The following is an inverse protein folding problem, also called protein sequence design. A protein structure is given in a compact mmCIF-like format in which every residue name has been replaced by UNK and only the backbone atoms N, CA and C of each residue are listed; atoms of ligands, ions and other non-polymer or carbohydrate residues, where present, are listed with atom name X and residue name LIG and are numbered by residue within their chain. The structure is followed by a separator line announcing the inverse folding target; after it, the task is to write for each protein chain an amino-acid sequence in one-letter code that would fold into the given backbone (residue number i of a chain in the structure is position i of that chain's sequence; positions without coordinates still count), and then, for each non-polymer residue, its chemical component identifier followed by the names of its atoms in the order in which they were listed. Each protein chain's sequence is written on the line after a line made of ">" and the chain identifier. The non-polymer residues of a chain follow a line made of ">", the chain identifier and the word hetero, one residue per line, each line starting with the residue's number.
data_IF_483224270691
#
_entry.id   IF_483224270691
#
_cell.length_a   1.000
_cell.length_b   1.000
_cell.length_c   1.000
_cell.angle_alpha   90.00
_cell.angle_beta   90.00
_cell.angle_gamma   90.00
#
_symmetry.space_group_name_H-M   'P 1'
#
loop_
_entity.id
_entity.type
_entity.pdbx_description
1 polymer ?
#
# COMPACT_ATOMS: atom_id res chain seq x y z
N UNK A 1 30.49 -21.08 -1.89
CA UNK A 1 32.04 -21.95 -1.54
C UNK A 1 33.13 -21.00 -1.18
N UNK A 2 33.68 -21.19 -0.33
CA UNK A 2 35.14 -20.13 -0.03
C UNK A 2 36.06 -20.62 -1.04
N UNK A 3 36.29 -19.43 -1.89
CA UNK A 3 37.59 -19.28 -2.55
C UNK A 3 38.15 -18.02 -1.58
N UNK A 4 39.43 -17.99 -1.40
CA UNK A 4 40.04 -17.25 -0.41
C UNK A 4 39.39 -16.23 0.52
N UNK A 5 38.70 -17.28 1.84
CA UNK A 5 38.46 -16.16 2.97
C UNK A 5 37.35 -15.65 2.97
N UNK A 6 36.69 -15.10 1.61
CA UNK A 6 35.10 -15.07 1.88
C UNK A 6 33.35 -15.83 1.43
N UNK A 7 32.53 -16.31 2.24
CA UNK A 7 32.04 -16.66 1.49
C UNK A 7 31.00 -16.17 0.97
N UNK A 8 31.03 -16.32 -0.74
CA UNK A 8 30.26 -16.04 -2.00
C UNK A 8 29.73 -16.95 -2.06
N UNK A 9 27.97 -17.36 -1.15
CA UNK A 9 27.53 -17.89 -2.22
C UNK A 9 26.46 -16.76 -3.01
N UNK A 10 27.03 -17.31 -4.39
CA UNK A 10 26.10 -16.66 -4.90
C UNK A 10 24.91 -17.01 -4.99
N UNK A 11 23.93 -16.70 -4.73
CA UNK A 11 22.76 -17.49 -4.63
C UNK A 11 21.97 -18.07 -6.41
N UNK A 12 22.03 -18.49 -7.16
CA UNK A 12 22.02 -18.48 -8.61
C UNK A 12 20.62 -18.71 -8.87
N UNK A 13 19.98 -18.52 -7.17
CA UNK A 13 18.57 -18.36 -7.26
C UNK A 13 17.41 -16.81 -7.80
N UNK A 14 18.55 -16.33 -8.02
CA UNK A 14 17.89 -14.93 -7.98
C UNK A 14 17.40 -14.65 -8.95
N UNK A 15 18.27 -15.48 -10.43
CA UNK A 15 18.39 -14.92 -12.00
C UNK A 15 16.79 -15.61 -12.58
N UNK A 16 16.34 -17.08 -12.08
CA UNK A 16 15.17 -17.78 -12.42
C UNK A 16 13.90 -17.18 -11.98
N UNK A 17 13.80 -16.68 -10.69
CA UNK A 17 12.77 -16.23 -10.18
C UNK A 17 12.23 -14.87 -10.81
N UNK A 18 12.93 -14.04 -11.60
CA UNK A 18 12.54 -13.02 -12.06
C UNK A 18 11.25 -12.66 -13.09
N UNK A 19 11.65 -13.77 -13.81
CA UNK A 19 10.42 -13.30 -14.85
C UNK A 19 8.92 -14.58 -14.20
N UNK A 20 9.08 -15.27 -13.74
CA UNK A 20 7.79 -15.79 -12.79
C UNK A 20 7.20 -14.83 -11.79
N UNK A 21 7.83 -14.24 -11.11
CA UNK A 21 7.44 -12.89 -10.20
C UNK A 21 6.88 -11.94 -11.31
N UNK A 22 7.18 -11.46 -11.85
CA UNK A 22 6.83 -10.18 -13.21
C UNK A 22 5.89 -10.92 -13.68
N UNK A 23 5.97 -12.21 -13.91
CA UNK A 23 4.27 -12.58 -14.62
C UNK A 23 3.31 -12.34 -13.65
N UNK A 24 3.31 -13.07 -12.38
CA UNK A 24 2.59 -12.64 -11.03
C UNK A 24 2.24 -11.79 -10.71
N UNK A 25 3.08 -10.71 -10.72
CA UNK A 25 2.52 -9.39 -10.94
C UNK A 25 1.72 -8.75 -12.03
N UNK A 26 2.23 -9.19 -12.79
CA UNK A 26 1.35 -8.68 -14.17
C UNK A 26 0.09 -9.23 -13.85
N UNK A 27 -0.42 -10.14 -13.63
CA UNK A 27 -1.41 -11.28 -13.90
C UNK A 27 -2.58 -10.36 -12.85
N UNK A 28 -1.70 -10.56 -11.27
CA UNK A 28 -2.42 -9.78 -10.39
C UNK A 28 -3.12 -8.38 -10.62
N UNK A 29 -2.55 -7.53 -10.82
CA UNK A 29 -2.72 -6.05 -11.54
C UNK A 29 -3.90 -6.69 -12.46
N UNK A 30 -3.58 -7.35 -13.43
CA UNK A 30 -4.73 -7.73 -14.20
C UNK A 30 -5.94 -8.14 -13.90
N UNK A 31 -6.14 -8.98 -13.58
CA UNK A 31 -6.73 -9.69 -12.35
C UNK A 31 -7.79 -8.65 -11.30
N UNK A 32 -7.03 -7.63 -10.96
CA UNK A 32 -7.10 -6.49 -10.35
C UNK A 32 -8.07 -5.70 -10.70
N UNK A 33 -7.86 -5.09 -12.09
CA UNK A 33 -8.30 -4.69 -12.84
C UNK A 33 -9.60 -4.89 -13.69
N UNK A 34 -9.76 -6.33 -13.74
CA UNK A 34 -10.86 -6.92 -14.44
C UNK A 34 -11.89 -7.29 -13.38
N UNK A 35 -11.48 -7.84 -12.06
CA UNK A 35 -12.53 -8.02 -10.85
C UNK A 35 -12.68 -6.71 -10.43
N UNK A 36 -12.18 -5.50 -10.23
CA UNK A 36 -12.24 -4.40 -9.69
C UNK A 36 -13.34 -4.02 -10.56
N UNK A 37 -13.07 -3.41 -11.62
CA UNK A 37 -13.19 -2.66 -12.46
C UNK A 37 -13.12 -0.94 -12.23
N UNK A 38 -14.41 -0.42 -11.93
CA UNK A 38 -14.72 1.05 -11.10
C UNK A 38 -14.60 1.19 -9.42
N UNK A 39 -14.97 -0.37 -9.21
CA UNK A 39 -14.74 -0.43 -7.66
C UNK A 39 -12.89 -0.49 -6.98
N UNK A 40 -12.47 -1.40 -7.68
CA UNK A 40 -11.17 -1.57 -7.33
C UNK A 40 -10.42 -0.29 -7.71
N UNK A 41 -10.40 0.33 -8.74
CA UNK A 41 -9.50 1.70 -8.85
C UNK A 41 -10.31 2.82 -7.50
N UNK A 42 -11.21 3.03 -7.33
CA UNK A 42 -11.83 3.36 -6.20
C UNK A 42 -11.15 2.90 -5.09
N UNK A 43 -11.03 1.82 -4.63
CA UNK A 43 -10.01 1.40 -3.29
C UNK A 43 -8.75 1.83 -3.63
N UNK A 44 -8.45 2.13 -4.68
CA UNK A 44 -6.72 1.97 -5.00
C UNK A 44 -6.61 3.43 -4.36
N UNK A 45 -7.41 4.57 -4.80
CA UNK A 45 -7.38 5.51 -5.11
C UNK A 45 -7.74 6.17 -2.85
N UNK A 46 -8.60 5.15 -2.35
CA UNK A 46 -8.73 6.02 -1.04
C UNK A 46 -7.67 5.43 -0.65
N UNK A 47 -6.99 4.23 -0.55
CA UNK A 47 -5.64 3.85 -0.11
C UNK A 47 -4.33 5.07 0.03
N UNK A 48 -4.73 5.47 -1.43
CA UNK A 48 -3.72 6.91 -2.30
C UNK A 48 -4.12 7.85 -0.90
N UNK A 49 -5.47 7.98 -1.02
CA UNK A 49 -5.95 9.54 0.00
C UNK A 49 -5.40 8.90 1.34
N UNK A 50 -5.58 7.89 2.20
CA UNK A 50 -5.41 7.32 3.79
C UNK A 50 -3.84 8.12 3.64
N UNK A 51 -2.70 7.62 2.92
CA UNK A 51 -1.73 8.05 2.88
C UNK A 51 -1.41 9.34 3.23
N UNK A 52 -1.63 9.86 1.91
CA UNK A 52 -1.63 11.23 1.71
C UNK A 52 -2.15 12.24 2.91
N UNK A 53 -3.46 11.52 3.56
CA UNK A 53 -3.54 12.25 5.20
C UNK A 53 -3.22 12.10 5.74
N UNK A 54 -2.32 11.12 6.27
CA UNK A 54 -1.08 10.70 7.45
C UNK A 54 0.38 11.20 7.11
N UNK A 55 1.01 11.37 5.65
CA UNK A 55 1.86 12.09 5.33
C UNK A 55 1.74 14.07 5.49
N UNK A 56 0.44 14.17 4.90
CA UNK A 56 0.12 15.59 5.11
C UNK A 56 -0.29 16.43 6.52
N UNK A 57 -0.86 15.35 7.50
CA UNK A 57 -1.91 15.65 8.70
C UNK A 57 -1.27 14.93 9.60
N UNK A 58 -1.11 13.79 9.56
CA UNK A 58 -0.90 13.30 11.06
C UNK A 58 0.48 13.16 10.99
N UNK A 59 1.75 13.00 10.20
CA UNK A 59 2.88 13.09 10.79
C UNK A 59 3.23 14.58 11.12
N UNK A 60 3.15 15.65 10.33
CA UNK A 60 3.49 17.00 10.87
C UNK A 60 2.83 17.32 12.35
N UNK A 61 1.25 16.77 12.41
CA UNK A 61 0.62 17.23 13.75
C UNK A 61 1.74 16.51 14.83
N UNK A 62 1.98 15.32 14.28
CA UNK A 62 3.06 14.21 15.33
C UNK A 62 3.79 15.10 15.92
N UNK A 63 4.74 15.48 15.11
CA UNK A 63 5.87 16.46 15.31
C UNK A 63 5.82 17.52 15.88
N UNK A 64 4.56 18.19 15.83
CA UNK A 64 3.90 19.31 17.01
C UNK A 64 4.23 18.53 18.29
N UNK A 65 4.03 17.88 18.63
CA UNK A 65 4.09 17.20 20.13
C UNK A 65 2.84 16.80 20.49
N UNK A 66 1.95 16.77 19.64
CA UNK A 66 0.34 16.12 20.23
C UNK A 66 0.79 14.81 20.15
N UNK A 67 -0.57 14.41 21.62
CA UNK A 67 -0.89 13.06 21.47
C UNK A 67 -0.84 12.04 20.60
N UNK A 68 -0.09 10.98 20.24
CA UNK A 68 -0.27 10.33 18.93
C UNK A 68 -1.60 9.49 19.28
N UNK A 69 -2.17 9.33 20.08
CA UNK A 69 -3.43 8.05 20.50
C UNK A 69 -5.11 9.16 19.87
N UNK A 70 -4.81 10.30 20.59
CA UNK A 70 -6.04 11.39 20.15
C UNK A 70 -5.52 11.86 18.34
N UNK A 71 -4.77 12.35 17.74
CA UNK A 71 -4.56 12.10 16.74
C UNK A 71 -5.24 10.68 15.77
N UNK A 72 -4.40 10.00 16.31
CA UNK A 72 -4.87 8.69 15.52
C UNK A 72 -6.25 8.68 15.10
N UNK A 73 -7.14 8.50 16.32
CA UNK A 73 -8.29 7.96 16.76
C UNK A 73 -9.11 9.34 15.38
N UNK A 74 -8.90 10.80 15.46
CA UNK A 74 -9.67 12.06 14.96
C UNK A 74 -8.94 11.47 13.29
N UNK A 75 -7.97 11.59 13.01
CA UNK A 75 -7.44 11.23 11.62
C UNK A 75 -7.72 9.72 10.96
N UNK A 76 -8.07 8.77 11.58
CA UNK A 76 -8.74 7.12 11.46
C UNK A 76 -10.27 7.64 11.23
N UNK A 77 -10.99 8.32 12.07
CA UNK A 77 -12.68 8.85 12.07
C UNK A 77 -12.62 9.52 10.81
N UNK A 78 -12.37 10.57 10.31
CA UNK A 78 -12.31 11.25 8.95
C UNK A 78 -11.65 9.98 7.65
N UNK A 79 -10.65 9.41 7.97
CA UNK A 79 -10.29 8.70 6.67
C UNK A 79 -11.32 7.57 6.32
N UNK A 80 -12.04 6.77 7.54
CA UNK A 80 -12.60 5.84 7.78
C UNK A 80 -14.17 6.47 6.97
N UNK A 81 -14.61 7.59 7.80
CA UNK A 81 -16.04 8.05 6.90
C UNK A 81 -15.48 8.35 5.49
N UNK A 82 -14.35 8.90 5.09
CA UNK A 82 -14.46 9.50 3.87
C UNK A 82 -13.97 7.91 2.85
N UNK A 83 -13.62 7.37 3.25
CA UNK A 83 -13.57 5.78 2.91
C UNK A 83 -14.88 5.15 2.22
N UNK A 84 -15.30 5.04 3.32
CA UNK A 84 -16.66 4.73 3.55
C UNK A 84 -17.54 5.18 2.23
N UNK A 85 -17.48 6.81 2.14
CA UNK A 85 -18.48 7.18 1.12
C UNK A 85 -17.74 7.06 -0.20
N UNK A 86 -16.61 6.90 -0.50
CA UNK A 86 -15.50 6.76 -1.46
C UNK A 86 -16.27 4.99 -1.65
N UNK A 87 -16.18 4.08 -1.12
CA UNK A 87 -16.27 2.88 -1.70
C UNK A 87 -17.61 2.43 -1.80
N UNK A 88 -18.50 2.78 -0.86
CA UNK A 88 -20.14 2.81 -1.13
C UNK A 88 -20.41 3.06 -1.85
N UNK A 89 -20.18 4.49 -2.35
CA UNK A 89 -20.80 5.08 -3.51
C UNK A 89 -22.27 5.43 -3.15
N UNK A 90 -22.44 6.66 -4.15
CA UNK A 90 -23.92 7.06 -4.20
C UNK A 90 -24.93 6.03 -5.08
N UNK A 91 -25.48 5.05 -4.21
CA UNK A 91 -26.47 4.11 -4.44
C UNK A 91 -27.28 5.16 -5.64
N UNK A 92 -27.79 5.01 -6.74
CA UNK A 92 -28.75 4.67 -7.24
C UNK A 92 -30.38 3.91 -6.76
#
# INVERSE_FOLDING_TARGET
>A
YLNNGEIVKADIVSHARDFPTYLLIGSFIALLLFFGKKKGLMSVITIGLTLFIIFKFMIPLLYNGYSPIFLAVVTGSIVTVVTFMMISGISK
#
